data_IF_425312006887
#
_entry.id   IF_425312006887
#
_cell.length_a   1.000
_cell.length_b   1.000
_cell.length_c   1.000
_cell.angle_alpha   90.00
_cell.angle_beta   90.00
_cell.angle_gamma   90.00
#
_symmetry.space_group_name_H-M   'P 1'
#
loop_
_entity.id
_entity.type
_entity.pdbx_description
1 polymer ?
#
# COMPACT_ATOMS: atom_id res chain seq x y z
N UNK A 1 24.70 -6.64 0.67
CA UNK A 1 23.92 -5.53 0.24
C UNK A 1 22.97 -5.79 1.72
N UNK A 2 23.54 -5.16 2.40
CA UNK A 2 22.62 -4.55 3.96
C UNK A 2 23.44 -3.58 4.87
N UNK A 3 23.99 -2.23 3.75
CA UNK A 3 24.60 -1.50 4.46
C UNK A 3 23.15 -0.39 4.82
N UNK A 4 22.12 -0.87 5.25
CA UNK A 4 20.94 -0.75 5.15
C UNK A 4 19.88 -0.11 6.46
N UNK A 5 20.23 -1.10 7.67
CA UNK A 5 19.43 -0.64 8.81
C UNK A 5 19.54 0.39 9.79
N UNK A 6 21.26 1.03 9.90
CA UNK A 6 20.95 1.68 10.70
C UNK A 6 20.79 3.23 9.55
N UNK A 7 20.44 2.96 8.47
CA UNK A 7 20.17 3.84 7.45
C UNK A 7 18.23 3.94 7.68
N UNK A 8 17.76 3.22 8.55
CA UNK A 8 16.11 3.01 7.65
C UNK A 8 15.75 4.35 9.06
N UNK A 9 16.27 4.61 9.98
CA UNK A 9 15.97 6.38 10.40
C UNK A 9 16.26 7.65 9.60
N UNK A 10 17.40 7.57 9.34
CA UNK A 10 17.44 8.52 8.18
C UNK A 10 17.30 8.80 6.93
N UNK A 11 16.78 7.93 6.91
CA UNK A 11 15.82 7.40 4.91
C UNK A 11 14.33 7.78 5.59
N UNK A 12 13.69 7.81 6.57
CA UNK A 12 12.16 7.53 6.77
C UNK A 12 12.19 9.42 7.30
N UNK A 13 13.14 10.45 7.38
CA UNK A 13 13.65 11.58 7.38
C UNK A 13 13.57 12.08 5.64
N UNK A 14 14.40 11.34 5.18
CA UNK A 14 14.83 11.91 3.77
C UNK A 14 13.70 11.89 2.79
N UNK A 15 12.98 10.76 2.90
CA UNK A 15 12.08 10.45 2.02
C UNK A 15 11.02 11.55 2.33
N UNK A 16 10.65 11.67 2.88
CA UNK A 16 9.90 12.87 3.59
C UNK A 16 9.94 14.58 2.81
N UNK A 17 11.43 15.08 2.99
CA UNK A 17 12.30 15.80 2.46
C UNK A 17 12.25 15.83 1.08
N UNK A 18 12.62 14.57 0.40
CA UNK A 18 13.00 14.61 -1.01
C UNK A 18 11.31 14.81 -2.01
N UNK A 19 10.50 14.22 -1.19
CA UNK A 19 8.95 14.14 -1.52
C UNK A 19 8.74 15.40 -1.85
N UNK A 20 9.32 16.86 -1.08
CA UNK A 20 8.58 17.85 -1.17
C UNK A 20 9.24 18.57 -2.48
N UNK A 21 10.47 18.74 -2.79
CA UNK A 21 11.39 19.23 -3.72
C UNK A 21 11.17 18.61 -4.92
N UNK A 22 10.43 17.43 -5.23
CA UNK A 22 9.95 17.21 -6.62
C UNK A 22 8.59 18.16 -7.25
N UNK A 23 8.09 18.61 -6.23
CA UNK A 23 7.16 19.33 -6.37
C UNK A 23 7.23 21.06 -7.24
N UNK A 24 8.36 21.07 -6.84
CA UNK A 24 8.83 22.58 -7.46
C UNK A 24 10.11 22.70 -8.75
N UNK A 25 10.06 21.72 -9.63
CA UNK A 25 11.00 21.99 -10.43
C UNK A 25 10.16 21.72 -11.61
N UNK A 26 9.69 22.64 -12.18
CA UNK A 26 9.32 23.06 -13.38
C UNK A 26 9.97 22.30 -14.30
N UNK A 27 9.50 21.57 -15.46
CA UNK A 27 10.19 20.72 -16.78
C UNK A 27 8.59 20.89 -17.99
N UNK A 28 8.52 21.64 -18.89
CA UNK A 28 7.89 21.62 -20.10
C UNK A 28 7.17 20.67 -20.62
N UNK A 29 6.26 20.56 -20.36
CA UNK A 29 5.14 19.33 -21.06
C UNK A 29 5.25 20.52 -22.20
N UNK A 30 5.69 19.09 -23.55
CA UNK A 30 4.83 19.77 -25.51
C UNK A 30 3.42 18.98 -25.47
N UNK A 31 2.83 20.26 -25.63
CA UNK A 31 1.06 19.98 -26.06
C UNK A 31 1.22 19.37 -27.22
N UNK A 32 0.57 18.11 -26.91
CA UNK A 32 -0.03 17.24 -28.28
C UNK A 32 -1.46 17.92 -28.10
N UNK A 33 -1.88 18.67 -29.60
CA UNK A 33 -3.50 18.62 -29.59
C UNK A 33 -3.73 17.75 -29.75
N UNK A 34 -5.27 18.37 -29.76
CA UNK A 34 -6.30 16.89 -29.70
C UNK A 34 -6.74 16.27 -31.27
N UNK A 35 -6.29 15.17 -31.11
CA UNK A 35 -6.54 14.33 -32.87
C UNK A 35 -5.81 13.30 -33.42
N UNK A 36 -4.49 13.26 -32.76
CA UNK A 36 -3.23 12.65 -33.08
C UNK A 36 -2.76 11.30 -32.26
N UNK A 37 -3.20 9.98 -31.66
CA UNK A 37 -3.49 8.81 -31.37
C UNK A 37 -1.91 7.97 -32.48
N UNK A 38 -1.12 8.44 -31.85
CA UNK A 38 0.21 7.25 -32.12
C UNK A 38 -0.53 5.73 -32.59
N UNK A 39 0.04 5.19 -33.41
CA UNK A 39 -0.14 3.77 -33.62
C UNK A 39 0.04 2.98 -33.02
N UNK A 40 0.90 3.35 -31.74
CA UNK A 40 1.01 1.79 -30.79
C UNK A 40 0.37 2.52 -29.62
N UNK A 41 -0.28 3.65 -29.58
CA UNK A 41 -1.36 4.40 -28.90
C UNK A 41 -2.79 3.09 -28.92
N UNK A 42 -3.27 3.26 -30.15
CA UNK A 42 -4.24 2.94 -30.78
C UNK A 42 -4.17 1.50 -30.18
N UNK A 43 -3.00 0.52 -30.66
CA UNK A 43 -2.71 -0.46 -30.71
C UNK A 43 -2.86 -1.17 -29.24
N UNK A 44 -2.26 -0.16 -28.13
CA UNK A 44 -2.46 -0.49 -26.60
C UNK A 44 -3.69 -0.53 -26.22
N UNK A 45 -4.82 0.47 -26.58
CA UNK A 45 -6.12 0.54 -26.51
C UNK A 45 -6.77 -0.02 -26.82
N UNK A 46 -6.49 -1.14 -27.78
CA UNK A 46 -7.36 -2.57 -28.37
C UNK A 46 -6.97 -3.55 -27.57
N UNK A 47 -5.95 -3.60 -27.17
CA UNK A 47 -5.13 -4.87 -26.55
C UNK A 47 -5.48 -4.75 -24.90
N UNK A 48 -5.70 -3.56 -24.61
CA UNK A 48 -6.15 -3.52 -23.07
C UNK A 48 -8.07 -3.70 -23.42
N UNK A 49 -8.01 -3.12 -23.92
CA UNK A 49 -9.62 -3.31 -24.30
C UNK A 49 -10.16 -5.32 -24.22
N UNK A 50 -9.07 -5.73 -25.05
CA UNK A 50 -9.97 -6.58 -24.85
C UNK A 50 -9.51 -7.65 -23.98
N UNK A 51 -8.38 -7.67 -23.28
CA UNK A 51 -7.91 -7.91 -21.57
C UNK A 51 -8.81 -8.04 -20.90
N UNK A 52 -9.85 -7.00 -21.23
CA UNK A 52 -11.17 -6.49 -20.16
C UNK A 52 -12.55 -7.14 -20.55
N UNK A 53 -12.84 -7.11 -21.61
CA UNK A 53 -13.40 -7.67 -21.93
C UNK A 53 -13.48 -9.29 -22.25
N UNK A 54 -12.77 -10.41 -21.64
CA UNK A 54 -12.79 -11.69 -21.10
C UNK A 54 -13.04 -12.43 -21.87
N UNK A 55 -13.04 -12.18 -22.95
CA UNK A 55 -12.96 -13.07 -24.64
C UNK A 55 -11.83 -14.05 -24.77
N UNK A 56 -12.28 -15.41 -23.75
CA UNK A 56 -13.61 -16.50 -24.30
C UNK A 56 -13.42 -17.64 -23.14
N UNK A 57 -14.28 -18.85 -22.74
CA UNK A 57 -15.42 -18.85 -22.74
C UNK A 57 -15.83 -19.49 -21.66
N UNK A 58 -17.30 -19.62 -21.25
CA UNK A 58 -17.79 -19.51 -19.80
C UNK A 58 -18.17 -21.08 -19.23
N UNK A 59 -19.22 -21.38 -18.20
CA UNK A 59 -20.22 -22.07 -17.63
C UNK A 59 -20.45 -21.34 -16.67
N UNK A 60 -21.80 -21.69 -16.24
CA UNK A 60 -22.81 -21.17 -14.84
C UNK A 60 -22.96 -21.72 -13.71
N UNK A 61 -23.13 -21.60 -12.86
CA UNK A 61 -23.94 -22.04 -11.72
C UNK A 61 -23.50 -22.49 -10.43
N UNK A 62 -24.30 -22.32 -9.39
CA UNK A 62 -24.03 -23.11 -7.72
C UNK A 62 -23.12 -21.87 -6.99
N UNK A 63 -24.08 -21.58 -5.86
CA UNK A 63 -23.06 -20.56 -4.81
C UNK A 63 -22.58 -21.47 -3.51
N UNK A 64 -22.03 -20.88 -2.74
CA UNK A 64 -21.81 -21.30 -1.43
C UNK A 64 -21.22 -20.06 -0.84
N UNK A 65 -20.96 -18.96 0.26
CA UNK A 65 -20.54 -18.22 0.94
C UNK A 65 -19.63 -19.01 1.96
N UNK A 66 -18.49 -18.53 1.95
CA UNK A 66 -17.49 -18.29 3.18
C UNK A 66 -17.41 -17.08 4.04
N UNK A 67 -17.41 -16.90 5.16
CA UNK A 67 -17.34 -15.64 6.12
C UNK A 67 -15.96 -14.57 5.43
N UNK A 68 -16.52 -13.72 5.65
CA UNK A 68 -15.99 -12.22 5.26
C UNK A 68 -14.72 -12.26 6.47
N UNK A 69 -13.59 -12.68 5.61
CA UNK A 69 -12.12 -11.84 5.78
C UNK A 69 -11.87 -11.25 4.32
N UNK A 70 -12.69 -10.78 3.91
CA UNK A 70 -12.26 -9.95 2.66
C UNK A 70 -11.14 -8.77 3.00
N UNK A 71 -10.02 -9.00 2.40
CA UNK A 71 -9.24 -8.05 2.11
C UNK A 71 -10.05 -7.20 1.67
N UNK A 72 -10.89 -6.85 1.74
CA UNK A 72 -11.33 -5.46 0.79
C UNK A 72 -11.25 -4.26 1.12
N UNK A 73 -9.81 -3.78 0.62
CA UNK A 73 -10.04 -2.28 0.29
C UNK A 73 -11.59 -2.24 0.14
N UNK A 74 -11.90 -0.93 0.92
CA UNK A 74 -13.42 -0.05 0.96
C UNK A 74 -14.02 0.48 0.28
N UNK A 75 -15.15 0.50 -0.75
CA UNK A 75 -15.57 1.44 -2.00
C UNK A 75 -15.14 3.04 -1.62
N UNK A 76 -14.07 3.72 -2.17
CA UNK A 76 -13.96 4.85 -1.92
C UNK A 76 -13.59 5.31 -3.55
N UNK A 77 -13.49 6.88 -3.72
CA UNK A 77 -12.55 7.55 -5.10
C UNK A 77 -11.39 8.02 -4.80
N UNK A 78 -10.94 8.37 -5.74
CA UNK A 78 -9.34 8.75 -5.09
C UNK A 78 -9.86 10.79 -4.62
N UNK A 79 -10.72 11.23 -5.63
CA UNK A 79 -10.76 12.87 -5.50
C UNK A 79 -11.43 13.09 -4.14
N UNK A 80 -12.20 11.87 -3.78
CA UNK A 80 -13.13 12.74 -2.67
C UNK A 80 -12.79 11.87 -1.58
N UNK A 81 -11.53 10.47 -1.42
CA UNK A 81 -11.21 9.76 -0.43
C UNK A 81 -10.59 10.73 0.64
N UNK A 82 -9.55 11.54 0.51
CA UNK A 82 -9.17 12.13 2.11
C UNK A 82 -10.24 12.81 2.28
N UNK A 83 -11.05 13.80 1.66
CA UNK A 83 -12.52 14.54 2.64
C UNK A 83 -13.18 13.29 3.23
N UNK A 84 -13.07 12.35 2.52
CA UNK A 84 -14.17 10.87 3.35
C UNK A 84 -13.40 10.49 4.93
N UNK A 85 -12.13 10.52 4.72
CA UNK A 85 -11.27 10.30 6.10
C UNK A 85 -11.73 11.69 7.48
N UNK A 86 -12.19 12.63 6.87
CA UNK A 86 -12.55 13.74 7.96
C UNK A 86 -11.06 14.06 8.47
N UNK A 87 -9.95 13.48 8.10
CA UNK A 87 -8.47 14.11 9.36
C UNK A 87 -8.57 13.12 10.05
N UNK A 88 -8.70 11.83 9.60
CA UNK A 88 -8.50 10.24 10.17
C UNK A 88 -7.59 9.76 9.64
N UNK A 89 -6.17 8.85 10.15
CA UNK A 89 -5.10 8.33 9.88
C UNK A 89 -5.58 6.81 9.03
N UNK A 90 -5.23 6.39 8.41
CA UNK A 90 -5.50 5.33 7.82
C UNK A 90 -4.13 3.64 7.99
N UNK A 91 -4.37 3.45 9.58
CA UNK A 91 -3.52 2.14 9.42
C UNK A 91 -4.66 1.04 9.93
N UNK A 92 -4.64 -0.10 9.04
CA UNK A 92 -5.58 -0.69 8.91
C UNK A 92 -4.94 -2.11 9.79
N UNK A 93 -5.40 -2.73 10.91
CA UNK A 93 -5.15 -3.41 11.91
C UNK A 93 -5.59 -4.02 13.01
N UNK A 94 -5.30 -5.32 13.40
CA UNK A 94 -6.17 -5.79 14.64
C UNK A 94 -4.68 -6.57 15.61
N UNK A 95 -5.48 -6.40 17.03
CA UNK A 95 -4.76 -7.49 18.17
C UNK A 95 -3.96 -8.23 17.39
N UNK A 96 -2.83 -8.86 17.88
CA UNK A 96 -1.85 -9.61 17.13
C UNK A 96 -2.54 -11.31 17.11
N UNK A 97 -2.60 -11.80 16.03
CA UNK A 97 -2.86 -13.40 16.39
C UNK A 97 -2.18 -14.08 16.95
N UNK A 98 -2.17 -15.29 17.10
CA UNK A 98 -1.45 -16.00 18.15
C UNK A 98 0.56 -16.39 17.37
N UNK A 99 0.37 -16.08 15.53
CA UNK A 99 1.78 -16.65 15.32
C UNK A 99 2.40 -15.44 14.91
N UNK A 100 1.96 -14.23 15.39
CA UNK A 100 2.44 -12.87 14.96
C UNK A 100 3.33 -12.93 16.72
N UNK A 101 2.59 -12.86 18.14
CA UNK A 101 3.63 -12.73 18.95
C UNK A 101 4.67 -12.57 19.30
N UNK A 102 5.43 -14.06 18.34
CA UNK A 102 6.96 -14.26 18.70
C UNK A 102 7.66 -12.66 18.42
N UNK A 103 6.90 -12.00 17.18
CA UNK A 103 8.36 -11.20 16.84
C UNK A 103 8.03 -9.93 17.53
N UNK A 104 7.27 -9.45 18.78
CA UNK A 104 7.57 -8.77 19.83
C UNK A 104 7.94 -9.04 20.68
N UNK A 105 7.75 -10.55 21.07
CA UNK A 105 8.08 -11.18 22.81
C UNK A 105 9.88 -11.54 22.55
N UNK A 106 10.34 -11.52 21.27
CA UNK A 106 11.65 -11.93 21.20
C UNK A 106 12.38 -11.05 21.20
N UNK A 107 13.76 -10.74 21.65
CA UNK A 107 14.70 -10.08 20.37
C UNK A 107 15.22 -10.45 19.58
N UNK A 108 15.36 -9.32 18.53
CA UNK A 108 15.55 -9.82 17.31
C UNK A 108 17.14 -8.73 16.59
N UNK A 109 18.01 -9.69 16.20
CA UNK A 109 19.58 -8.99 15.83
C UNK A 109 20.07 -9.49 14.74
N UNK A 110 19.91 -8.55 13.53
CA UNK A 110 21.25 -8.65 11.65
C UNK A 110 21.96 -9.12 12.71
N UNK A 111 22.22 -10.69 11.95
CA UNK A 111 23.77 -11.06 12.05
C UNK A 111 24.42 -10.82 10.54
N UNK A 112 25.63 -10.28 10.68
CA UNK A 112 26.45 -9.97 9.72
C UNK A 112 27.56 -11.14 9.60
N UNK A 113 27.64 -12.17 8.94
CA UNK A 113 28.76 -13.41 8.93
C UNK A 113 29.76 -12.55 7.10
N UNK A 114 30.65 -13.35 6.98
CA UNK A 114 31.06 -13.34 5.66
C UNK A 114 30.64 -13.09 4.57
N UNK A 115 29.26 -14.42 4.63
CA UNK A 115 28.88 -14.32 2.76
C UNK A 115 27.09 -14.30 3.08
N UNK A 116 26.63 -14.33 4.54
CA UNK A 116 25.44 -14.32 4.53
C UNK A 116 24.51 -13.43 5.91
N UNK A 117 23.91 -12.58 5.68
CA UNK A 117 23.18 -11.69 6.40
C UNK A 117 21.83 -11.87 6.25
N UNK A 118 21.51 -11.94 7.98
CA UNK A 118 19.93 -13.03 8.26
C UNK A 118 19.96 -12.02 9.34
N UNK A 119 18.56 -12.57 10.35
CA UNK A 119 17.58 -11.98 10.77
C UNK A 119 18.02 -13.05 11.89
N UNK A 120 18.46 -13.13 13.55
CA UNK A 120 18.77 -14.27 14.25
C UNK A 120 17.80 -13.62 15.45
N UNK A 121 17.13 -14.91 16.04
CA UNK A 121 16.18 -14.54 17.20
C UNK A 121 17.01 -15.17 18.36
N UNK A 122 17.91 -14.27 18.82
CA UNK A 122 18.28 -15.26 20.13
C UNK A 122 16.75 -15.15 21.52
N UNK A 123 16.24 -16.02 21.82
CA UNK A 123 15.34 -16.74 22.62
C UNK A 123 15.22 -15.82 23.75
N UNK A 124 15.87 -14.92 23.61
CA UNK A 124 15.92 -13.53 24.89
C UNK A 124 14.59 -12.91 24.87
N UNK A 125 13.53 -12.60 25.97
CA UNK A 125 12.46 -12.29 25.87
C UNK A 125 12.92 -10.45 26.24
N UNK A 126 12.11 -10.06 25.39
CA UNK A 126 11.77 -8.72 25.56
C UNK A 126 11.11 -8.04 26.84
N UNK A 127 11.88 -6.84 26.98
CA UNK A 127 10.60 -6.21 28.08
C UNK A 127 9.45 -5.50 27.90
N UNK A 128 8.24 -5.78 28.63
CA UNK A 128 7.21 -4.83 28.15
C UNK A 128 7.10 -4.19 27.26
N UNK A 129 6.01 -3.17 26.72
CA UNK A 129 5.49 -2.28 25.62
C UNK A 129 5.95 -1.19 26.29
N UNK A 130 6.42 -0.07 26.18
CA UNK A 130 6.02 1.18 26.82
C UNK A 130 5.10 2.24 27.01
N UNK A 131 4.80 2.25 28.48
CA UNK A 131 3.54 3.36 28.72
C UNK A 131 2.26 2.65 28.77
N UNK A 132 2.20 1.14 28.74
CA UNK A 132 1.85 -0.11 28.92
C UNK A 132 0.82 -0.26 27.75
N UNK A 133 1.37 0.09 26.68
CA UNK A 133 0.51 0.24 25.26
C UNK A 133 0.32 -1.25 25.34
N UNK A 134 -1.00 -1.22 24.52
CA UNK A 134 -0.84 -2.36 23.72
C UNK A 134 -0.41 -2.96 22.72
N UNK A 135 0.18 -4.07 21.94
CA UNK A 135 0.84 -3.72 20.61
C UNK A 135 -0.71 -4.17 19.56
N UNK A 136 -0.66 -3.40 18.62
CA UNK A 136 -1.30 -4.18 17.37
C UNK A 136 -0.86 -4.71 16.42
N UNK A 137 -0.98 -5.16 15.55
CA UNK A 137 -0.50 -5.61 14.02
C UNK A 137 -1.56 -5.12 12.66
N UNK A 138 -0.55 -4.58 11.86
CA UNK A 138 -1.15 -4.57 10.86
C UNK A 138 -0.59 -4.16 10.03
N UNK A 139 -0.79 -2.94 8.38
CA UNK A 139 0.07 -3.15 7.61
C UNK A 139 0.85 -2.03 7.67
N UNK A 140 2.42 -1.91 6.83
CA UNK A 140 3.24 -1.29 7.01
C UNK A 140 2.97 -0.13 5.90
N UNK A 141 2.20 0.04 5.14
CA UNK A 141 1.28 0.60 4.05
C UNK A 141 0.27 1.69 4.97
N UNK A 142 0.62 2.98 5.55
CA UNK A 142 -0.10 3.67 5.83
C UNK A 142 -0.46 4.55 5.22
N UNK A 143 -1.36 5.71 5.48
CA UNK A 143 -1.83 6.92 5.24
C UNK A 143 -2.02 7.99 6.84
N UNK A 144 -1.30 9.09 6.94
CA UNK A 144 -1.54 9.02 8.42
C UNK A 144 -1.42 11.07 7.80
N UNK A 145 -2.22 11.43 9.01
CA UNK A 145 -2.31 13.32 8.88
C UNK A 145 -0.82 13.82 9.45
N UNK A 146 -0.41 15.02 9.09
CA UNK A 146 0.67 15.75 9.69
C UNK A 146 0.69 16.50 10.80
N UNK A 147 -0.30 16.57 11.38
CA UNK A 147 -0.44 16.09 12.66
C UNK A 147 -0.13 15.27 13.63
N UNK A 148 -0.42 14.24 13.38
CA UNK A 148 0.01 12.81 13.48
C UNK A 148 1.36 12.38 13.27
N UNK A 149 1.88 12.61 12.11
CA UNK A 149 3.12 13.11 12.17
C UNK A 149 3.82 13.56 13.10
N UNK A 150 3.63 14.79 13.24
CA UNK A 150 4.37 15.76 14.34
C UNK A 150 4.11 14.93 15.85
N UNK A 151 2.95 14.31 16.03
CA UNK A 151 2.87 13.27 17.50
C UNK A 151 4.41 12.35 17.47
N UNK A 152 4.20 11.84 16.01
CA UNK A 152 4.90 10.91 16.42
C UNK A 152 6.31 11.57 16.28
N UNK A 153 6.72 12.55 15.70
CA UNK A 153 8.37 13.00 15.92
C UNK A 153 8.73 13.30 17.61
N UNK A 154 7.50 13.80 18.39
CA UNK A 154 7.55 14.37 19.19
C UNK A 154 7.43 14.06 20.70
N UNK A 155 6.16 13.07 20.99
CA UNK A 155 5.64 12.83 22.11
C UNK A 155 6.64 11.72 22.50
N UNK A 156 6.60 11.40 23.76
CA UNK A 156 7.51 10.13 24.51
C UNK A 156 7.24 8.71 24.03
N UNK A 157 5.67 8.78 23.98
CA UNK A 157 5.09 7.35 23.67
C UNK A 157 5.54 6.93 22.63
N UNK A 158 5.70 7.93 21.49
CA UNK A 158 5.86 7.48 20.30
C UNK A 158 7.52 7.17 19.97
N UNK A 159 8.60 7.63 20.95
CA UNK A 159 9.57 8.01 20.38
C UNK A 159 10.30 6.11 21.58
N UNK A 160 9.54 6.12 22.61
CA UNK A 160 10.01 5.22 23.84
C UNK A 160 9.44 3.94 22.58
N UNK A 161 8.44 4.32 21.95
CA UNK A 161 7.86 2.57 21.07
C UNK A 161 8.74 2.66 19.71
N UNK A 162 9.60 3.47 19.35
CA UNK A 162 10.09 3.63 18.64
C UNK A 162 11.67 2.49 18.63
N UNK A 163 12.16 3.44 20.05
CA UNK A 163 13.22 2.35 20.29
C UNK A 163 12.93 0.70 21.23
N UNK A 164 12.32 0.76 21.55
CA UNK A 164 11.72 -0.84 22.18
C UNK A 164 11.22 -1.60 20.71
N UNK A 165 10.76 -0.63 19.73
CA UNK A 165 10.60 -1.80 18.04
C UNK A 165 11.77 -2.02 17.31
N UNK A 166 13.09 -1.91 18.08
CA UNK A 166 14.61 -1.25 17.22
C UNK A 166 14.72 -2.67 16.96
N UNK A 167 14.82 -3.89 18.00
CA UNK A 167 14.95 -5.03 17.81
C UNK A 167 13.69 -6.21 17.90
N UNK A 168 12.92 -5.78 16.89
CA UNK A 168 11.32 -6.43 16.82
C UNK A 168 11.58 -7.23 15.37
N UNK A 169 10.64 -7.89 15.50
CA UNK A 169 10.37 -8.48 13.79
C UNK A 169 9.77 -7.34 13.04
N UNK A 170 9.84 -6.76 11.91
CA UNK A 170 9.21 -6.06 10.98
C UNK A 170 8.48 -5.11 11.81
N UNK A 171 9.04 -4.07 12.39
CA UNK A 171 8.30 -2.98 13.28
C UNK A 171 7.54 -2.05 12.59
N UNK A 172 7.48 -2.02 11.13
CA UNK A 172 6.78 -1.61 10.34
C UNK A 172 5.01 -1.65 10.53
N UNK A 173 5.02 -3.06 10.47
CA UNK A 173 3.48 -4.38 10.72
C UNK A 173 3.12 -3.70 12.07
N UNK A 174 3.95 -2.65 13.65
CA UNK A 174 3.18 -2.84 14.92
C UNK A 174 3.22 -1.13 14.94
N UNK A 175 4.23 -0.81 14.84
CA UNK A 175 4.55 0.52 15.09
C UNK A 175 3.28 1.45 14.65
N UNK A 176 3.40 1.87 13.69
CA UNK A 176 2.21 3.03 13.12
C UNK A 176 0.76 2.57 13.41
N UNK A 177 0.13 1.09 13.60
CA UNK A 177 -1.03 0.99 13.69
C UNK A 177 -0.83 0.84 15.70
N UNK A 178 -0.35 0.58 16.25
CA UNK A 178 -0.56 0.87 17.90
C UNK A 178 -0.19 1.85 18.08
N UNK A 179 0.80 2.97 17.33
CA UNK A 179 0.46 4.83 17.60
C UNK A 179 -1.22 5.19 17.31
N UNK A 180 -1.91 4.77 16.53
CA UNK A 180 -2.56 5.26 15.66
C UNK A 180 -4.07 4.82 16.73
N UNK A 181 -4.26 3.38 17.61
CA UNK A 181 -5.09 3.10 18.70
C UNK A 181 -4.96 3.93 19.94
N UNK A 182 -3.55 4.30 19.96
CA UNK A 182 -3.84 5.64 21.31
C UNK A 182 -5.33 6.64 20.70
N UNK A 183 -5.79 6.64 22.48
CA UNK A 183 -7.10 7.30 22.33
C UNK A 183 -6.46 9.01 22.37
N UNK A 184 -6.97 9.81 21.66
CA UNK A 184 -7.09 11.08 21.59
C UNK A 184 -5.39 11.64 21.09
N UNK A 185 -4.49 10.74 19.98
CA UNK A 185 -3.80 11.36 19.06
C UNK A 185 -4.37 11.72 17.77
N UNK A 186 -3.94 12.51 17.50
CA UNK A 186 -4.46 13.66 16.12
C UNK A 186 -4.40 12.23 14.71
N UNK A 187 -6.14 12.38 14.67
CA UNK A 187 -6.44 11.07 13.34
C UNK A 187 -6.63 10.14 14.16
N UNK A 188 -6.79 9.64 15.19
CA UNK A 188 -6.55 8.66 16.03
C UNK A 188 -8.06 7.84 15.60
N UNK A 189 -7.65 6.29 15.29
CA UNK A 189 -8.74 5.41 14.80
C UNK A 189 -8.56 3.93 16.29
N UNK A 190 -9.56 4.33 17.37
CA UNK A 190 -9.33 3.38 18.46
C UNK A 190 -9.71 1.90 18.64
N UNK A 191 -10.78 1.82 17.59
CA UNK A 191 -11.31 0.92 17.09
C UNK A 191 -10.54 -0.53 16.25
N UNK A 192 -9.83 -1.50 16.59
CA UNK A 192 -9.22 -2.23 15.82
C UNK A 192 -10.05 -2.74 14.67
N UNK A 193 -9.21 -2.63 13.17
CA UNK A 193 -10.11 -2.86 12.13
C UNK A 193 -9.17 -2.65 10.79
N UNK A 194 -10.06 -3.82 9.70
CA UNK A 194 -8.87 -3.57 7.93
C UNK A 194 -9.47 -2.72 7.26
N UNK A 195 -10.11 -1.81 8.49
CA UNK A 195 -10.89 -0.45 7.67
C UNK A 195 -9.67 0.35 6.85
N UNK A 196 -9.50 0.64 5.83
CA UNK A 196 -9.56 1.54 4.57
C UNK A 196 -7.99 1.35 4.49
N UNK A 197 -7.80 -0.07 4.08
CA UNK A 197 -6.71 -0.65 3.99
C UNK A 197 -6.39 0.11 2.47
N UNK A 198 -4.85 0.53 1.64
CA UNK A 198 -4.65 1.38 0.97
C UNK A 198 -4.30 0.13 -0.42
N UNK A 199 -3.60 -0.75 -0.16
CA UNK A 199 -2.89 -1.56 -1.04
C UNK A 199 -3.90 -2.73 -1.40
N UNK A 200 -4.02 -2.82 -2.75
CA UNK A 200 -4.76 -4.47 -3.04
C UNK A 200 -3.09 -5.11 -3.29
N UNK A 201 -3.48 -6.39 -2.47
CA UNK A 201 -2.16 -7.38 -1.97
C UNK A 201 -3.26 -8.91 -2.21
N UNK A 202 -2.38 -9.73 -3.36
CA UNK A 202 -3.10 -11.08 -3.38
C UNK A 202 -2.36 -11.91 -3.06
N UNK A 203 -2.53 -12.52 -1.36
CA UNK A 203 -1.55 -13.42 -0.85
C UNK A 203 -1.95 -14.81 -0.56
N UNK A 204 -1.08 -15.42 -1.35
CA UNK A 204 -0.87 -17.16 -1.06
C UNK A 204 -1.65 -17.40 -0.60
N UNK A 205 -1.35 -17.34 0.38
CA UNK A 205 -2.88 -18.18 1.99
C UNK A 205 -4.33 -17.36 1.29
N UNK A 206 -4.56 -16.65 0.75
CA UNK A 206 -6.29 -16.04 0.42
C UNK A 206 -6.19 -16.30 -0.82
N UNK A 207 -5.60 -17.44 -1.79
CA UNK A 207 -6.15 -17.62 -3.30
C UNK A 207 -7.59 -17.84 -3.63
N UNK A 208 -8.62 -18.48 -3.13
CA UNK A 208 -9.85 -18.73 -2.54
C UNK A 208 -10.28 -17.27 -2.50
N UNK A 209 -10.20 -16.55 -2.35
CA UNK A 209 -10.63 -15.03 -2.15
C UNK A 209 -10.61 -14.46 -3.30
N UNK A 210 -9.64 -14.27 -4.16
CA UNK A 210 -9.25 -13.05 -4.95
C UNK A 210 -8.89 -14.34 -6.33
N UNK A 211 -8.99 -15.04 -6.59
CA UNK A 211 -8.86 -16.27 -7.80
C UNK A 211 -7.65 -16.73 -8.31
N UNK A 212 -6.76 -16.46 -7.40
CA UNK A 212 -5.41 -17.46 -7.21
C UNK A 212 -4.72 -16.09 -8.29
N UNK A 213 -3.31 -16.12 -8.15
CA UNK A 213 -2.25 -15.26 -8.71
C UNK A 213 -2.56 -15.37 -10.51
N UNK A 214 -2.30 -14.68 -11.32
CA UNK A 214 -2.35 -15.11 -12.79
C UNK A 214 -0.53 -14.25 -13.34
N UNK A 215 -0.12 -14.40 -12.39
CA UNK A 215 1.58 -13.79 -12.91
C UNK A 215 2.23 -15.17 -11.75
N UNK A 216 2.96 -14.67 -10.60
CA UNK A 216 3.96 -15.56 -9.63
C UNK A 216 3.99 -15.01 -8.23
N UNK A 217 4.05 -15.83 -7.24
CA UNK A 217 4.43 -15.87 -5.99
C UNK A 217 5.75 -15.37 -5.36
N UNK A 218 6.23 -14.00 -5.02
CA UNK A 218 7.45 -13.91 -4.65
C UNK A 218 7.03 -13.72 -3.01
N UNK A 219 7.60 -14.47 -2.01
CA UNK A 219 7.43 -14.65 -0.67
C UNK A 219 5.72 -14.34 -0.07
N UNK A 220 5.21 -15.35 -0.76
CA UNK A 220 3.94 -15.47 -0.57
C UNK A 220 2.72 -14.29 -1.16
N UNK A 221 3.17 -13.45 -1.52
CA UNK A 221 2.60 -12.23 -2.05
C UNK A 221 2.51 -12.11 -3.85
N UNK A 222 1.60 -12.57 -4.66
CA UNK A 222 1.24 -12.26 -5.70
C UNK A 222 2.08 -11.03 -6.46
N UNK A 223 2.92 -11.39 -7.55
CA UNK A 223 3.69 -10.45 -8.79
C UNK A 223 2.23 -10.85 -9.83
N UNK A 224 1.64 -9.30 -9.80
CA UNK A 224 0.61 -9.69 -10.77
C UNK A 224 0.68 -9.83 -12.46
N UNK A 225 0.25 -10.50 -12.85
CA UNK A 225 0.14 -10.95 -14.57
C UNK A 225 -0.60 -10.34 -14.94
N UNK A 226 -1.05 -10.32 -16.44
CA UNK A 226 -1.91 -9.89 -17.73
C UNK A 226 -3.53 -10.83 -16.81
N UNK A 227 -2.96 -11.79 -16.63
CA UNK A 227 -5.00 -12.30 -15.88
C UNK A 227 -5.66 -11.52 -14.61
N UNK A 228 -4.56 -10.93 -13.93
CA UNK A 228 -5.30 -10.28 -12.74
C UNK A 228 -5.44 -8.84 -12.98
N UNK A 229 -5.19 -8.12 -14.22
CA UNK A 229 -5.87 -6.81 -14.63
C UNK A 229 -7.23 -6.71 -13.99
N UNK A 230 -8.45 -7.77 -14.64
CA UNK A 230 -9.61 -7.74 -14.04
C UNK A 230 -9.75 -7.44 -12.60
N UNK A 231 -9.22 -8.01 -11.65
CA UNK A 231 -9.24 -7.96 -10.52
C UNK A 231 -8.90 -6.47 -9.83
N UNK A 232 -7.43 -6.23 -10.39
CA UNK A 232 -7.15 -4.94 -9.89
C UNK A 232 -7.93 -3.81 -10.67
N UNK A 233 -9.08 -3.94 -11.78
CA UNK A 233 -9.49 -2.80 -12.30
C UNK A 233 -10.95 -2.06 -11.31
N UNK A 234 -11.52 -3.61 -10.92
CA UNK A 234 -12.42 -3.73 -9.60
C UNK A 234 -12.06 -3.71 -8.60
N UNK A 235 -10.87 -3.58 -8.69
CA UNK A 235 -9.98 -3.12 -6.35
C UNK A 235 -10.53 -1.79 -6.41
N UNK A 236 -10.80 -1.47 -4.92
CA UNK A 236 -11.32 -0.32 -4.57
C UNK A 236 -10.25 -0.05 -3.63
N UNK A 237 -8.57 -0.35 -4.00
CA UNK A 237 -7.93 0.04 -3.25
C UNK A 237 -7.16 1.27 -3.89
N UNK A 238 -6.05 1.98 -3.48
CA UNK A 238 -5.54 2.93 -3.68
C UNK A 238 -4.36 2.98 -4.56
N UNK A 239 -3.73 1.86 -3.75
CA UNK A 239 -2.61 1.02 -4.49
C UNK A 239 -2.52 -0.85 -5.02
N UNK A 240 -1.30 -0.90 -5.12
CA UNK A 240 -1.51 -2.79 -5.35
C UNK A 240 0.14 -2.55 -5.24
N UNK A 241 0.27 -3.72 -5.01
CA UNK A 241 1.50 -4.66 -4.73
C UNK A 241 1.57 -6.40 -4.89
N UNK A 242 2.02 -7.01 -6.08
CA UNK A 242 3.16 -6.41 -6.67
C UNK A 242 3.64 -6.43 -7.72
N UNK A 243 4.11 -5.88 -8.51
CA UNK A 243 4.17 -5.62 -10.37
C UNK A 243 5.50 -5.88 -10.54
N UNK A 244 5.70 -6.28 -12.15
CA UNK A 244 6.93 -6.49 -12.41
C UNK A 244 6.95 -6.24 -13.99
N UNK A 245 7.42 -4.96 -14.63
CA UNK A 245 7.19 -4.18 -15.44
C UNK A 245 7.83 -5.32 -16.53
N UNK A 246 9.30 -6.16 -16.68
CA UNK A 246 9.95 -7.26 -17.80
C UNK A 246 9.04 -8.09 -17.94
N UNK A 247 8.45 -8.91 -17.13
CA UNK A 247 7.46 -10.19 -16.86
C UNK A 247 6.35 -10.07 -17.47
N UNK A 248 4.97 -8.93 -17.06
CA UNK A 248 4.59 -8.54 -17.54
C UNK A 248 4.32 -7.04 -17.60
N UNK A 249 4.29 -6.99 -18.94
CA UNK A 249 4.76 -4.88 -19.09
C UNK A 249 3.05 -4.58 -19.11
N UNK A 250 2.12 -5.40 -20.27
CA UNK A 250 1.06 -5.17 -20.33
C UNK A 250 -0.19 -5.27 -19.17
N UNK A 251 0.53 -5.61 -18.32
CA UNK A 251 -0.56 -5.34 -16.61
C UNK A 251 -0.14 -3.87 -16.40
N UNK A 252 1.16 -3.09 -16.25
CA UNK A 252 1.49 -1.95 -16.19
C UNK A 252 1.17 -0.75 -16.78
N UNK A 253 1.27 -1.42 -17.93
CA UNK A 253 0.96 -0.21 -19.07
C UNK A 253 -0.64 -0.18 -19.80
N UNK A 254 -1.63 -1.20 -19.18
CA UNK A 254 -3.09 -1.03 -18.98
C UNK A 254 -3.65 -0.38 -17.67
N UNK A 255 -3.34 -0.63 -16.85
CA UNK A 255 -3.29 0.40 -15.57
C UNK A 255 -3.15 1.83 -15.71
N UNK A 256 -1.35 2.10 -16.21
CA UNK A 256 -1.61 3.20 -16.60
C UNK A 256 -2.53 4.06 -17.59
N UNK A 257 -2.71 3.05 -18.97
CA UNK A 257 -3.59 3.92 -19.66
C UNK A 257 -5.40 3.82 -19.46
N UNK A 258 -5.76 3.21 -18.44
CA UNK A 258 -7.06 3.54 -17.71
C UNK A 258 -6.84 4.54 -16.71
N UNK A 259 -5.64 4.98 -15.94
CA UNK A 259 -5.57 5.85 -14.92
C UNK A 259 -5.22 7.15 -15.76
N UNK A 260 -4.52 7.17 -17.37
CA UNK A 260 -4.28 8.51 -17.75
C UNK A 260 -5.89 8.88 -18.53
N UNK A 261 -6.82 7.87 -18.97
CA UNK A 261 -7.69 8.31 -19.52
C UNK A 261 -8.98 8.22 -18.61
N UNK A 262 -8.93 7.89 -17.11
CA UNK A 262 -9.36 8.13 -16.27
C UNK A 262 -9.96 10.32 -15.85
N UNK A 263 -8.51 10.18 -15.86
CA UNK A 263 -7.93 11.48 -15.25
C UNK A 263 -8.19 12.42 -16.51
N UNK A 264 -7.97 12.46 -17.78
CA UNK A 264 -8.30 13.38 -18.81
C UNK A 264 -9.83 13.45 -19.02
N UNK A 265 -10.39 12.43 -18.58
CA UNK A 265 -11.88 12.45 -18.71
C UNK A 265 -12.50 13.18 -17.61
N UNK A 266 -11.97 13.92 -16.24
CA UNK A 266 -12.49 14.20 -15.12
C UNK A 266 -11.70 15.55 -15.16
N UNK A 267 -10.49 15.71 -16.32
CA UNK A 267 -9.83 16.98 -16.28
C UNK A 267 -10.84 18.04 -17.87
N UNK A 268 -11.50 17.44 -18.19
CA UNK A 268 -12.48 18.44 -18.47
C UNK A 268 -13.05 19.56 -17.99
N UNK A 269 -12.32 20.43 -17.69
CA UNK A 269 -13.19 21.80 -16.95
C UNK A 269 -13.72 22.44 -18.12
N UNK A 270 -15.07 23.12 -17.95
CA UNK A 270 -15.68 23.82 -19.05
C UNK A 270 -14.42 25.50 -19.09
N UNK A 271 -14.00 25.52 -20.50
CA UNK A 271 -12.89 26.62 -20.48
C UNK A 271 -13.72 27.64 -20.69
N UNK A 272 -13.55 28.59 -19.60
CA UNK A 272 -14.56 29.61 -19.21
C UNK A 272 -13.97 30.99 -20.68
N UNK A 273 -15.11 31.00 -21.21
CA UNK A 273 -15.03 32.24 -22.34
C UNK A 273 -14.30 32.88 -22.21
N UNK A 274 -13.92 33.85 -21.21
CA UNK A 274 -12.57 35.04 -20.78
C UNK A 274 -11.38 34.15 -21.26
N UNK A 275 -11.34 33.21 -21.04
CA UNK A 275 -9.79 32.25 -21.85
C UNK A 275 -9.67 32.40 -22.80
N UNK A 276 -10.08 32.76 -23.73
CA UNK A 276 -9.79 32.86 -24.92
C UNK A 276 -9.70 34.31 -25.44
N UNK A 277 -8.11 34.66 -25.19
CA UNK A 277 -7.44 35.62 -25.59
C UNK A 277 -7.96 36.23 -26.89
#
# INVERSE_FOLDING_TARGET
>A
MAMRQRRAVAVLVTMVLLGAAVLLGRGRWRTAGPGSGSAEGMVLERVCGALLAGQAPGMQGGGLRPATRGSSCSTYVFHSRYKGFRGKNVTPGVLPPPHITARTRFMHQEWEGSNISGLVTPQVHKAPPPHNLTIYFGSAYIAVTRPFVKFVLRDRRAIDLLAWSQDTYSPDEHFWVTLNRIPGVPGSMPNASWEGDLKAVKWIDMEESHGGCHGHYVRGICVYGTGDLKWLFNSTCMFANKFELRTYPLTVECLELRHRKRTLSQSEVQVEPNWYF
#
